data_IF_227930183090
#
_entry.id   IF_227930183090
#
_cell.length_a   1.000
_cell.length_b   1.000
_cell.length_c   1.000
_cell.angle_alpha   90.00
_cell.angle_beta   90.00
_cell.angle_gamma   90.00
#
_symmetry.space_group_name_H-M   'P 1'
#
loop_
_entity.id
_entity.type
_entity.pdbx_description
1 polymer ?
#
# COMPACT_ATOMS: atom_id res chain seq x y z
N UNK A 1 -6.92 3.91 10.12
CA UNK A 1 -7.13 4.27 8.94
C UNK A 1 -6.15 3.66 8.02
N UNK A 2 -6.37 2.86 6.98
CA UNK A 2 -5.59 2.06 6.42
C UNK A 2 -5.32 2.29 4.89
N UNK A 3 -4.41 2.15 4.46
CA UNK A 3 -3.86 2.60 2.92
C UNK A 3 -3.77 1.09 2.63
N UNK A 4 -4.98 0.22 1.11
CA UNK A 4 -5.45 -0.91 0.71
C UNK A 4 -4.86 -1.10 -0.83
N UNK A 5 -3.60 -1.36 -1.10
CA UNK A 5 -3.95 -1.89 -2.85
C UNK A 5 -3.91 -3.42 -2.82
N UNK A 6 -5.03 -4.18 -3.57
CA UNK A 6 -4.95 -5.39 -3.55
C UNK A 6 -4.36 -6.31 -4.57
N UNK A 7 -3.50 -5.31 -5.53
CA UNK A 7 -2.46 -6.35 -6.31
C UNK A 7 -1.48 -5.22 -5.91
N UNK A 8 -0.64 -5.33 -5.80
CA UNK A 8 0.64 -4.66 -6.07
C UNK A 8 1.91 -5.73 -6.47
N UNK A 9 2.95 -5.77 -7.64
CA UNK A 9 4.25 -6.78 -7.76
C UNK A 9 4.86 -6.10 -8.09
N UNK A 10 6.22 -6.48 -7.89
CA UNK A 10 6.59 -7.48 -6.96
C UNK A 10 6.66 -7.70 -5.32
N UNK A 11 7.04 -6.09 -5.34
CA UNK A 11 7.63 -5.97 -3.95
C UNK A 11 7.49 -3.90 -4.07
N UNK A 12 6.89 -3.53 -2.67
CA UNK A 12 6.63 -1.82 -3.10
C UNK A 12 6.77 -1.60 -0.98
N UNK A 13 7.22 0.04 -1.50
CA UNK A 13 7.44 0.65 -0.38
C UNK A 13 6.53 2.06 0.10
N UNK A 14 6.03 2.31 1.03
CA UNK A 14 5.39 3.40 1.33
C UNK A 14 5.46 4.03 2.33
N UNK A 15 5.27 5.35 1.91
CA UNK A 15 5.40 6.47 2.71
C UNK A 15 4.31 7.29 2.78
N UNK A 16 3.86 8.20 3.43
CA UNK A 16 3.08 9.26 4.18
C UNK A 16 3.55 10.17 4.39
N UNK A 17 3.33 11.58 3.96
CA UNK A 17 3.96 12.84 4.39
C UNK A 17 5.37 12.75 4.58
N UNK A 18 6.46 12.22 3.93
CA UNK A 18 7.83 11.80 4.28
C UNK A 18 7.92 10.83 5.11
N UNK A 19 7.10 10.44 6.13
CA UNK A 19 7.43 9.06 6.92
C UNK A 19 7.25 8.10 6.20
N UNK A 20 8.14 7.32 6.59
CA UNK A 20 8.15 5.69 6.02
C UNK A 20 6.79 4.79 7.17
N UNK A 21 6.33 4.14 6.18
CA UNK A 21 4.85 3.15 7.10
C UNK A 21 5.38 1.77 6.77
N UNK A 22 6.02 1.16 6.23
CA UNK A 22 5.83 -0.18 6.16
C UNK A 22 6.34 -0.68 4.58
N UNK A 23 6.44 -2.01 3.97
CA UNK A 23 6.65 -2.52 2.58
C UNK A 23 5.60 -3.90 2.55
N UNK A 24 5.75 -4.57 1.27
CA UNK A 24 5.06 -5.65 1.05
C UNK A 24 6.37 -5.77 0.22
N UNK A 25 7.04 -6.98 0.87
CA UNK A 25 8.16 -8.03 0.66
C UNK A 25 8.01 -8.53 -0.75
N UNK A 26 9.20 -8.93 -1.25
CA UNK A 26 9.09 -9.47 -2.97
C UNK A 26 8.61 -10.43 -2.62
N UNK A 27 7.61 -11.14 -3.58
CA UNK A 27 7.35 -12.00 -3.69
C UNK A 27 6.86 -12.40 -5.35
N UNK A 28 6.99 -13.91 -5.52
CA UNK A 28 7.37 -14.66 -6.82
C UNK A 28 6.02 -14.48 -7.68
N UNK A 29 6.30 -14.49 -8.87
CA UNK A 29 5.31 -14.36 -9.69
C UNK A 29 3.95 -15.76 -8.94
N UNK A 30 2.37 -15.21 -9.74
CA UNK A 30 1.74 -16.25 -9.57
C UNK A 30 1.25 -16.23 -8.05
N UNK A 31 2.22 -16.03 -6.57
CA UNK A 31 1.96 -15.93 -5.36
C UNK A 31 1.16 -14.94 -5.21
N UNK A 32 -0.15 -15.55 -4.35
CA UNK A 32 -1.01 -14.53 -3.96
C UNK A 32 -1.76 -15.16 -2.36
N UNK A 33 -2.07 -13.90 -1.60
CA UNK A 33 -2.62 -12.40 -2.07
C UNK A 33 -1.54 -11.46 -2.70
N UNK A 34 -1.82 -10.88 -3.26
CA UNK A 34 -0.53 -9.88 -3.65
C UNK A 34 -0.62 -8.45 -3.28
N UNK A 35 -1.43 -8.24 -2.10
CA UNK A 35 -1.78 -6.90 -1.39
C UNK A 35 -0.96 -6.39 -1.04
N UNK A 36 -1.21 -4.71 -0.37
CA UNK A 36 -0.33 -3.65 0.35
C UNK A 36 -0.89 -3.41 1.63
N UNK A 37 -1.18 -3.74 2.79
CA UNK A 37 -2.54 -3.62 3.68
C UNK A 37 -1.83 -2.62 4.89
N UNK A 38 -1.93 -1.48 4.80
CA UNK A 38 -0.63 -0.50 6.04
C UNK A 38 -1.48 0.19 6.56
N UNK A 39 -1.61 0.14 7.90
CA UNK A 39 -2.34 1.34 8.54
C UNK A 39 -1.38 2.51 8.61
N UNK A 40 -1.94 3.66 8.38
CA UNK A 40 -1.73 5.43 8.01
C UNK A 40 -1.40 5.91 9.20
N UNK A 41 -2.89 5.79 10.22
CA UNK A 41 -3.25 6.71 11.29
C UNK A 41 -2.56 7.45 11.89
N UNK A 42 -1.22 7.41 12.13
CA UNK A 42 -0.44 8.19 13.03
C UNK A 42 0.78 8.86 12.03
N UNK A 43 0.43 8.70 10.71
CA UNK A 43 1.27 9.77 9.93
C UNK A 43 0.43 10.64 9.10
N UNK A 44 -0.81 10.48 8.87
CA UNK A 44 -1.80 11.61 8.32
C UNK A 44 -1.89 13.22 9.08
N UNK A 45 -2.09 13.85 8.66
CA UNK A 45 -2.54 15.31 9.06
C UNK A 45 -3.70 15.67 8.73
N UNK A 46 -4.41 15.65 9.86
CA UNK A 46 -6.21 15.65 9.61
C UNK A 46 -6.70 17.13 8.83
N UNK A 47 -7.46 17.11 8.10
CA UNK A 47 -7.81 18.47 7.41
C UNK A 47 -6.73 19.20 6.39
N UNK A 48 -5.68 18.43 6.33
CA UNK A 48 -4.51 19.26 5.56
C UNK A 48 -4.47 17.82 4.22
N UNK A 49 -3.92 18.61 3.25
CA UNK A 49 -3.89 17.41 2.18
C UNK A 49 -2.61 16.63 2.16
N UNK A 50 -2.72 15.30 2.34
CA UNK A 50 -1.76 14.47 2.45
C UNK A 50 -1.18 14.19 1.50
N UNK A 51 -0.08 13.58 1.30
CA UNK A 51 1.19 13.18 0.10
C UNK A 51 1.17 11.74 0.23
N UNK A 52 0.83 11.00 0.06
CA UNK A 52 1.08 9.73 -0.14
C UNK A 52 2.45 9.26 -1.67
N UNK A 53 3.17 8.43 -0.79
CA UNK A 53 4.32 8.10 -2.34
C UNK A 53 4.60 6.59 -1.67
N UNK A 54 4.40 5.64 -3.14
CA UNK A 54 4.45 4.18 -3.29
C UNK A 54 5.60 3.69 -4.45
N UNK A 55 6.42 3.41 -3.31
CA UNK A 55 7.69 2.96 -4.66
C UNK A 55 7.20 1.52 -5.16
N UNK A 56 7.26 0.87 -6.19
CA UNK A 56 7.60 -0.30 -6.62
C UNK A 56 9.06 -0.30 -7.56
N UNK A 57 8.77 -2.23 -6.91
CA UNK A 57 10.35 -2.63 -7.90
C UNK A 57 9.69 -3.96 -8.37
N UNK A 58 10.01 -4.06 -9.97
CA UNK A 58 9.55 -5.48 -10.68
C UNK A 58 10.89 -6.02 -11.14
N UNK A 59 11.93 -5.14 -11.11
CA UNK A 59 13.22 -5.35 -11.90
C UNK A 59 13.61 -7.17 -11.33
N UNK A 60 13.36 -7.89 -10.33
CA UNK A 60 13.97 -8.96 -10.04
C UNK A 60 13.41 -10.26 -10.56
N UNK A 61 11.99 -9.83 -11.55
CA UNK A 61 11.15 -10.99 -12.10
C UNK A 61 11.03 -10.52 -13.26
N UNK A 62 11.84 -11.00 -14.27
CA UNK A 62 11.35 -10.75 -15.82
C UNK A 62 9.81 -10.98 -15.89
N UNK A 63 9.15 -11.61 -15.79
CA UNK A 63 7.70 -12.25 -16.08
C UNK A 63 6.58 -11.09 -15.17
N UNK A 64 7.12 -10.66 -14.14
CA UNK A 64 6.59 -9.08 -13.94
C UNK A 64 6.83 -7.81 -14.43
N UNK A 65 8.17 -8.15 -15.07
CA UNK A 65 8.76 -6.62 -15.59
C UNK A 65 7.62 -5.54 -15.88
N UNK A 66 6.67 -5.89 -16.58
CA UNK A 66 5.52 -5.14 -16.89
C UNK A 66 4.31 -5.03 -15.62
N UNK A 67 4.69 -5.39 -14.28
CA UNK A 67 3.38 -5.27 -13.50
C UNK A 67 3.71 -4.11 -12.30
N UNK A 68 3.23 -3.42 -11.62
CA UNK A 68 3.31 -2.83 -10.64
C UNK A 68 2.09 -2.56 -9.49
N UNK A 69 1.97 -1.60 -9.18
CA UNK A 69 0.47 -1.36 -8.69
C UNK A 69 -0.82 -1.70 -10.09
N UNK A 70 -0.76 -2.94 -9.77
CA UNK A 70 -2.14 -3.57 -10.84
C UNK A 70 -3.77 -3.53 -10.56
N UNK A 71 -3.91 -2.65 -9.09
CA UNK A 71 -4.81 -1.76 -8.99
C UNK A 71 -5.13 -0.57 -8.27
N UNK A 72 -6.47 -0.35 -8.09
CA UNK A 72 -6.83 1.35 -7.21
C UNK A 72 -6.66 0.74 -5.86
N UNK A 73 -5.74 1.94 -5.18
CA UNK A 73 -5.50 2.14 -3.96
C UNK A 73 -6.52 3.04 -3.23
N UNK A 74 -6.58 2.34 -2.13
CA UNK A 74 -8.18 2.92 -1.11
C UNK A 74 -7.46 3.30 -0.04
N UNK A 75 -8.12 4.17 0.49
CA UNK A 75 -8.42 4.71 1.68
C UNK A 75 -9.39 4.19 2.56
N UNK A 76 -9.03 3.33 3.55
CA UNK A 76 -10.65 3.35 4.82
C UNK A 76 -10.28 3.07 5.84
N UNK A 77 -11.09 3.15 6.95
CA UNK A 77 -11.50 3.20 8.27
C UNK A 77 -12.57 1.68 8.52
N UNK A 78 -11.80 1.34 9.76
CA UNK A 78 -13.18 0.40 10.81
C UNK A 78 -13.80 1.68 11.07
N UNK A 79 -15.58 1.86 11.18
CA UNK A 79 -16.23 1.90 11.65
C UNK A 79 -16.24 1.42 13.05
N UNK A 80 -16.16 2.24 14.38
CA UNK A 80 -16.43 1.65 15.34
C UNK A 80 -17.91 2.05 15.45
N UNK A 81 -18.58 1.47 16.05
CA UNK A 81 -19.64 1.43 16.72
C UNK A 81 -19.83 2.14 17.99
N UNK A 82 -20.08 3.21 17.81
CA UNK A 82 -20.65 4.13 19.55
C UNK A 82 -21.60 3.08 20.31
N UNK A 83 -21.90 2.45 20.93
CA UNK A 83 -22.83 2.26 21.73
C UNK A 83 -23.12 3.43 22.71
N UNK A 84 -24.56 3.39 21.94
CA UNK A 84 -25.85 5.12 22.08
C UNK A 84 -26.09 5.01 23.54
#
# INVERSE_FOLDING_TARGET
MFLYAPIVETEAWLWVNGKYVGRRPYMEAYIRPAQLELDVTNVLRLGETNQVTLRVNTSLNPAQAASGLMSVLFLYSSIQETDG
#
